data_IF_793373909073
#
_entry.id   IF_793373909073
#
_cell.length_a   1.000
_cell.length_b   1.000
_cell.length_c   1.000
_cell.angle_alpha   90.00
_cell.angle_beta   90.00
_cell.angle_gamma   90.00
#
_symmetry.space_group_name_H-M   'P 1'
#
loop_
_entity.id
_entity.type
_entity.pdbx_description
1 polymer ?
#
# COMPACT_ATOMS: atom_id res chain seq x y z
N UNK A 1 -11.68 42.25 1.59
CA UNK A 1 -12.63 41.04 1.45
C UNK A 1 -13.12 40.34 0.98
N UNK A 2 -13.89 41.40 -0.07
CA UNK A 2 -14.65 40.89 -0.92
C UNK A 2 -13.85 39.65 -2.11
N UNK A 3 -12.55 39.83 -2.34
CA UNK A 3 -11.93 38.90 -2.99
C UNK A 3 -11.53 37.25 -2.37
N UNK A 4 -11.42 37.28 -1.57
CA UNK A 4 -11.21 36.28 -0.63
C UNK A 4 -12.72 34.82 -0.70
N UNK A 5 -13.59 35.76 -0.61
CA UNK A 5 -14.87 35.50 -0.80
C UNK A 5 -15.38 34.50 -2.30
N UNK A 6 -14.74 35.31 -3.36
CA UNK A 6 -15.15 34.76 -4.93
C UNK A 6 -14.44 33.84 -5.15
N UNK A 7 -12.90 33.77 -4.54
CA UNK A 7 -11.38 32.63 -4.12
C UNK A 7 -11.74 31.24 -3.95
N UNK A 8 -12.59 31.40 -2.85
CA UNK A 8 -13.35 30.19 -1.57
C UNK A 8 -14.62 29.61 -2.42
N UNK A 9 -15.06 30.31 -3.52
CA UNK A 9 -16.44 30.01 -4.04
C UNK A 9 -15.82 29.20 -4.89
N UNK A 10 -14.67 29.48 -5.73
CA UNK A 10 -14.50 28.98 -6.88
C UNK A 10 -13.72 27.55 -6.43
N UNK A 11 -13.06 27.28 -5.53
CA UNK A 11 -12.61 26.41 -4.69
C UNK A 11 -13.22 25.14 -4.36
N UNK A 12 -13.97 25.64 -3.87
CA UNK A 12 -15.09 24.45 -3.13
C UNK A 12 -15.59 23.39 -3.86
N UNK A 13 -15.88 23.46 -5.35
CA UNK A 13 -16.29 22.82 -6.01
C UNK A 13 -15.30 21.44 -6.59
N UNK A 14 -13.75 22.49 -6.45
CA UNK A 14 -12.60 21.28 -7.13
C UNK A 14 -12.20 19.98 -5.80
N UNK A 15 -12.88 20.63 -4.28
CA UNK A 15 -12.84 19.40 -3.29
C UNK A 15 -13.72 18.56 -3.75
N UNK A 16 -14.62 18.91 -4.27
CA UNK A 16 -16.07 17.85 -4.55
C UNK A 16 -15.57 16.84 -5.41
N UNK A 17 -14.70 16.67 -6.19
CA UNK A 17 -14.22 15.63 -7.13
C UNK A 17 -13.19 14.64 -6.49
N UNK A 18 -12.96 14.35 -5.23
CA UNK A 18 -12.58 13.41 -4.69
C UNK A 18 -13.51 12.21 -5.20
N UNK A 19 -12.99 11.49 -5.73
CA UNK A 19 -13.46 9.97 -6.17
C UNK A 19 -14.68 9.23 -5.40
N UNK A 20 -15.32 8.14 -6.09
CA UNK A 20 -16.09 7.54 -4.97
C UNK A 20 -15.60 6.77 -4.07
N UNK A 21 -15.94 6.84 -2.87
CA UNK A 21 -15.03 6.24 -1.64
C UNK A 21 -15.44 4.86 -2.18
N UNK A 22 -14.32 3.68 -1.64
CA UNK A 22 -13.84 2.58 -1.94
C UNK A 22 -14.12 1.83 -0.97
N UNK A 23 -14.78 0.78 -0.58
CA UNK A 23 -14.87 -0.39 0.60
C UNK A 23 -15.10 -1.67 -0.05
N UNK A 24 -14.38 -2.62 1.09
CA UNK A 24 -13.99 -3.90 0.76
C UNK A 24 -15.79 -4.91 1.43
N UNK A 25 -16.55 -5.27 0.52
CA UNK A 25 -17.71 -5.86 0.95
C UNK A 25 -17.71 -7.24 0.34
N UNK A 26 -18.39 -8.09 1.35
CA UNK A 26 -18.94 -9.30 1.30
C UNK A 26 -20.11 -9.74 1.46
N UNK A 27 -20.87 -10.32 0.74
CA UNK A 27 -22.07 -10.99 1.26
C UNK A 27 -22.65 -11.57 2.35
N UNK A 28 -23.36 -11.60 2.96
CA UNK A 28 -23.70 -11.97 4.00
C UNK A 28 -22.66 -11.79 5.72
N UNK A 29 -21.95 -10.96 5.39
CA UNK A 29 -20.85 -11.31 7.04
C UNK A 29 -21.14 -9.65 7.44
N UNK A 30 -21.22 -9.89 8.56
CA UNK A 30 -21.46 -8.69 9.20
C UNK A 30 -20.82 -7.59 9.60
N UNK A 31 -20.51 -6.38 10.21
CA UNK A 31 -19.91 -5.54 9.90
C UNK A 31 -18.43 -5.74 11.30
N UNK A 32 -18.64 -6.56 11.99
CA UNK A 32 -17.63 -6.98 13.28
C UNK A 32 -16.81 -8.07 12.40
N UNK A 33 -17.21 -9.16 11.51
CA UNK A 33 -16.69 -9.80 11.11
C UNK A 33 -15.92 -9.23 9.93
N UNK A 34 -16.33 -8.01 9.32
CA UNK A 34 -15.60 -7.58 8.39
C UNK A 34 -14.03 -6.70 9.02
N UNK A 35 -14.52 -6.21 10.15
CA UNK A 35 -13.54 -5.50 10.74
C UNK A 35 -12.43 -6.48 11.07
N UNK A 36 -12.55 -7.43 11.51
CA UNK A 36 -11.80 -8.58 12.04
C UNK A 36 -11.09 -9.66 10.90
N UNK A 37 -11.77 -9.78 9.88
CA UNK A 37 -11.09 -9.92 8.00
C UNK A 37 -10.31 -9.26 7.79
N UNK A 38 -10.14 -7.50 8.26
CA UNK A 38 -9.69 -6.49 7.88
C UNK A 38 -8.26 -6.49 8.29
N UNK A 39 -8.39 -6.57 9.57
CA UNK A 39 -7.66 -6.50 10.53
C UNK A 39 -5.95 -7.80 10.28
N UNK A 40 -6.57 -8.92 10.42
CA UNK A 40 -5.96 -10.58 10.17
C UNK A 40 -5.51 -10.08 8.76
N UNK A 41 -6.36 -9.66 7.45
CA UNK A 41 -4.81 -9.31 6.08
C UNK A 41 -4.07 -8.42 6.60
N UNK A 42 -4.65 -7.39 7.10
CA UNK A 42 -3.53 -6.35 7.71
C UNK A 42 -2.11 -6.72 8.41
N UNK A 43 -2.40 -7.50 9.74
CA UNK A 43 -1.35 -8.34 10.33
C UNK A 43 -0.51 -9.44 9.46
N UNK A 44 -1.05 -10.04 8.75
CA UNK A 44 -0.79 -10.97 7.87
C UNK A 44 0.22 -10.38 6.91
N UNK A 45 -0.25 -9.11 5.94
CA UNK A 45 0.48 -8.64 5.01
C UNK A 45 1.70 -7.87 5.74
N UNK A 46 1.59 -7.30 6.72
CA UNK A 46 2.66 -6.97 7.25
C UNK A 46 3.72 -8.11 7.73
N UNK A 47 3.58 -8.81 8.48
CA UNK A 47 4.44 -10.18 8.69
C UNK A 47 5.07 -10.97 7.48
N UNK A 48 4.38 -10.87 6.31
CA UNK A 48 4.33 -11.39 4.86
C UNK A 48 6.13 -10.63 4.30
N UNK A 49 5.33 -9.06 4.32
CA UNK A 49 6.37 -8.06 3.86
C UNK A 49 7.83 -8.45 4.84
N UNK A 50 7.64 -8.04 6.26
CA UNK A 50 8.95 -8.88 6.67
C UNK A 50 9.28 -9.89 6.46
N UNK A 51 9.33 -10.88 6.24
CA UNK A 51 9.29 -11.98 5.62
C UNK A 51 10.13 -11.84 4.93
N UNK A 52 9.60 -11.69 3.58
CA UNK A 52 10.21 -11.24 2.18
C UNK A 52 11.40 -10.42 2.62
N UNK A 53 11.06 -9.27 2.64
CA UNK A 53 12.33 -8.35 3.33
C UNK A 53 13.95 -8.95 3.98
N UNK A 54 12.97 -9.78 5.22
CA UNK A 54 14.49 -10.74 5.68
C UNK A 54 15.17 -11.62 4.61
N UNK A 55 14.35 -12.36 4.08
CA UNK A 55 14.61 -13.02 3.02
C UNK A 55 15.97 -12.54 2.32
N UNK A 56 15.29 -11.14 1.34
CA UNK A 56 15.81 -10.67 0.50
C UNK A 56 16.97 -9.96 1.08
N UNK A 57 17.34 -9.43 2.40
CA UNK A 57 18.37 -9.27 3.28
C UNK A 57 19.42 -10.13 3.60
N UNK A 58 19.14 -11.31 3.27
CA UNK A 58 19.70 -13.11 3.24
C UNK A 58 20.25 -13.58 2.30
N UNK A 59 19.43 -13.43 1.50
CA UNK A 59 19.24 -14.08 0.45
C UNK A 59 19.50 -13.82 -1.10
N UNK A 60 19.96 -12.71 -1.68
CA UNK A 60 19.96 -12.25 -2.59
C UNK A 60 21.76 -11.32 -2.97
N UNK A 61 23.11 -11.88 -2.51
CA UNK A 61 24.08 -10.99 -2.45
C UNK A 61 23.94 -9.59 -2.22
N UNK A 62 24.35 -9.59 -0.57
CA UNK A 62 24.37 -8.26 0.02
C UNK A 62 25.71 -7.94 -0.77
N UNK A 63 26.00 -6.71 -0.71
CA UNK A 63 27.10 -5.53 -1.57
C UNK A 63 28.13 -6.71 -1.77
N UNK A 64 28.40 -7.67 -2.73
CA UNK A 64 29.74 -8.13 -3.26
C UNK A 64 30.55 -7.60 -4.16
N UNK A 65 31.91 -7.55 -4.12
CA UNK A 65 32.85 -7.73 -4.68
C UNK A 65 32.84 -8.02 -6.16
N UNK A 66 31.86 -7.27 -7.22
CA UNK A 66 31.94 -7.30 -8.64
C UNK A 66 33.79 -7.04 -8.78
N UNK A 67 34.05 -7.67 -10.28
CA UNK A 67 35.01 -7.16 -10.81
C UNK A 67 35.15 -6.74 -12.21
N UNK A 68 36.13 -5.77 -12.72
CA UNK A 68 35.69 -5.69 -14.17
C UNK A 68 36.47 -6.42 -15.08
N UNK A 69 36.26 -6.35 -16.64
CA UNK A 69 37.27 -7.08 -17.25
C UNK A 69 39.23 -6.98 -16.69
N UNK A 70 39.21 -5.72 -16.17
CA UNK A 70 40.76 -5.45 -15.72
C UNK A 70 40.80 -5.78 -14.10
N UNK A 71 40.31 -6.68 -13.54
CA UNK A 71 40.34 -6.91 -12.02
C UNK A 71 40.12 -5.99 -11.14
N UNK A 72 39.36 -4.93 -11.98
CA UNK A 72 39.23 -3.45 -10.76
C UNK A 72 37.89 -4.18 -9.35
N UNK A 73 37.85 -4.26 -8.65
CA UNK A 73 37.15 -4.17 -7.31
C UNK A 73 35.78 -2.91 -7.23
N UNK A 74 34.46 -3.57 -7.85
CA UNK A 74 33.61 -2.63 -8.09
C UNK A 74 32.58 -3.43 -6.68
N UNK A 75 32.75 -2.67 -5.74
CA UNK A 75 30.89 -2.52 -4.92
C UNK A 75 29.96 -2.10 -5.64
N UNK A 76 28.56 -2.85 -6.43
CA UNK A 76 27.65 -2.34 -6.31
C UNK A 76 27.34 -2.43 -5.06
N UNK A 77 27.04 -0.69 -4.55
CA UNK A 77 25.77 -0.60 -3.07
C UNK A 77 24.63 -0.82 -4.23
N UNK A 78 23.80 -1.46 -4.43
CA UNK A 78 22.28 -1.95 -4.94
C UNK A 78 22.29 -0.84 -3.94
N UNK A 79 21.65 0.33 -4.60
CA UNK A 79 20.58 1.08 -3.90
C UNK A 79 19.40 0.29 -3.33
N UNK A 80 19.12 -0.05 -1.89
CA UNK A 80 18.09 -0.51 -1.54
C UNK A 80 16.75 0.70 -1.63
N UNK A 81 16.62 0.83 -2.79
CA UNK A 81 15.72 2.03 -3.30
C UNK A 81 13.98 1.82 -2.52
N UNK A 82 14.05 1.92 -1.36
CA UNK A 82 12.63 1.90 -0.59
C UNK A 82 12.83 1.42 0.93
N UNK A 83 13.79 0.68 1.01
CA UNK A 83 13.87 -0.03 2.29
C UNK A 83 14.45 0.63 3.76
N UNK A 84 13.91 1.63 4.19
CA UNK A 84 13.29 2.45 4.93
C UNK A 84 12.48 1.36 6.18
N UNK A 85 12.74 1.35 7.53
CA UNK A 85 12.37 1.29 8.82
C UNK A 85 10.78 1.00 8.26
N UNK A 86 9.96 -0.01 7.76
CA UNK A 86 8.62 0.28 7.61
C UNK A 86 8.13 -0.42 6.36
N UNK A 87 8.91 -1.87 5.93
CA UNK A 87 8.50 -2.67 4.63
C UNK A 87 8.23 -1.59 3.29
N UNK A 88 8.20 -2.05 2.20
CA UNK A 88 7.32 -1.65 1.05
C UNK A 88 5.78 -1.49 1.52
N UNK A 89 5.35 0.02 1.50
CA UNK A 89 4.26 0.10 2.15
C UNK A 89 3.43 -0.48 0.70
N UNK A 90 3.80 -0.41 -0.21
CA UNK A 90 3.14 -0.61 -1.47
C UNK A 90 3.27 -2.39 -1.55
N UNK A 91 3.77 -3.11 -0.92
CA UNK A 91 3.79 -4.62 -1.33
C UNK A 91 3.09 -4.88 0.04
N UNK A 92 3.15 -4.03 1.03
CA UNK A 92 1.82 -4.33 1.99
C UNK A 92 0.56 -4.22 2.01
N UNK A 93 0.29 -3.13 0.95
CA UNK A 93 -1.01 -2.85 0.59
C UNK A 93 -1.68 -4.18 -0.44
N UNK A 94 -0.77 -4.33 -1.37
CA UNK A 94 -0.87 -5.43 -2.24
C UNK A 94 -0.90 -7.02 -1.69
N UNK A 95 -0.49 -7.51 -0.81
CA UNK A 95 -0.62 -8.63 0.27
C UNK A 95 -1.61 -8.69 0.91
N UNK A 96 -2.48 -7.27 1.53
CA UNK A 96 -3.65 -6.89 2.22
C UNK A 96 -4.68 -7.38 0.94
N UNK A 97 -4.74 -6.74 -0.26
CA UNK A 97 -5.72 -6.25 -0.86
C UNK A 97 -5.84 -7.94 -1.16
N UNK A 98 -4.92 -8.56 -1.89
CA UNK A 98 -4.46 -10.44 -2.31
C UNK A 98 -5.55 -11.51 -1.19
N UNK A 99 -5.16 -10.74 0.35
CA UNK A 99 -5.59 -11.87 1.28
C UNK A 99 -7.50 -11.45 1.34
N UNK A 100 -7.82 -9.94 1.02
CA UNK A 100 -9.35 -9.41 1.37
C UNK A 100 -10.01 -10.52 0.06
N UNK A 101 -9.32 -10.26 -1.11
CA UNK A 101 -10.11 -11.11 -2.00
C UNK A 101 -10.17 -12.56 -2.18
N UNK A 102 -8.94 -13.34 -1.47
CA UNK A 102 -9.14 -14.33 -1.33
C UNK A 102 -10.08 -15.28 -0.17
N UNK A 103 -10.48 -14.10 0.42
CA UNK A 103 -11.72 -14.32 1.61
C UNK A 103 -12.57 -14.05 0.96
N UNK A 104 -12.86 -13.70 -0.68
CA UNK A 104 -14.40 -13.27 -1.10
C UNK A 104 -15.03 -11.99 -0.81
N UNK A 105 -14.17 -11.42 -0.91
CA UNK A 105 -14.35 -9.48 -1.03
C UNK A 105 -14.18 -8.62 -1.88
N UNK A 106 -14.73 -7.86 -2.31
CA UNK A 106 -14.56 -6.99 -3.57
C UNK A 106 -14.64 -5.97 -3.20
N UNK A 107 -13.50 -5.06 -3.79
CA UNK A 107 -13.63 -3.68 -3.54
C UNK A 107 -14.81 -2.71 -4.58
N UNK A 108 -15.85 -2.49 -3.88
CA UNK A 108 -16.82 -1.74 -4.56
C UNK A 108 -17.34 -0.23 -4.15
N UNK A 109 -17.73 0.33 -4.99
CA UNK A 109 -18.34 1.83 -4.29
C UNK A 109 -19.43 1.33 -3.50
N UNK A 110 -18.86 2.54 -2.29
CA UNK A 110 -19.69 3.26 -1.29
C UNK A 110 -20.70 3.86 -2.24
N UNK A 111 -21.81 3.60 -2.18
CA UNK A 111 -22.77 4.62 -2.57
C UNK A 111 -22.84 5.79 -1.77
N UNK A 112 -22.92 6.82 -2.65
CA UNK A 112 -22.92 8.21 -2.03
C UNK A 112 -24.42 8.14 -1.45
N UNK A 113 -23.95 8.54 0.30
CA UNK A 113 -25.42 8.90 0.78
C UNK A 113 -25.91 9.85 0.08
N UNK A 114 -26.92 9.22 -0.07
CA UNK A 114 -27.84 10.77 -0.54
C UNK A 114 -28.62 10.61 0.97
N UNK A 115 -28.72 12.08 0.72
CA UNK A 115 -29.06 12.78 1.68
C UNK A 115 -28.90 14.08 1.20
#
# INVERSE_FOLDING_TARGET
MRGFLRLALILAPLLAACGTPMAWTKPGVTPLEAAQDSNYCRHAAWREAWATRRFDRFGAFGPGPTYDPYRRRWTYAQPTYGLGPGGDPFQEMRLQSFCMRAKGYALTPLAPSGG
#
